data_IF_901206350848
#
_entry.id   IF_901206350848
#
_cell.length_a   1.000
_cell.length_b   1.000
_cell.length_c   1.000
_cell.angle_alpha   90.00
_cell.angle_beta   90.00
_cell.angle_gamma   90.00
#
_symmetry.space_group_name_H-M   'P 1'
#
loop_
_entity.id
_entity.type
_entity.pdbx_description
1 polymer ?
#
# COMPACT_ATOMS: atom_id res chain seq x y z
N UNK A 1 8.29 -5.37 19.40
CA UNK A 1 9.37 -6.00 19.33
C UNK A 1 9.74 -7.46 18.20
N UNK A 2 10.41 -6.89 17.42
CA UNK A 2 11.30 -7.99 16.60
C UNK A 2 11.30 -9.07 17.29
N UNK A 3 11.16 -10.49 16.70
CA UNK A 3 10.97 -11.73 17.86
C UNK A 3 13.01 -11.73 17.90
N UNK A 4 13.17 -12.22 18.56
CA UNK A 4 14.71 -12.75 18.42
C UNK A 4 15.35 -13.59 17.43
N UNK A 5 16.08 -13.45 16.72
CA UNK A 5 16.68 -14.35 15.51
C UNK A 5 17.28 -15.75 16.31
N UNK A 6 16.09 -16.56 15.66
CA UNK A 6 16.28 -18.12 16.35
C UNK A 6 17.45 -18.83 16.18
N UNK A 7 18.12 -19.29 16.61
CA UNK A 7 19.77 -20.04 16.35
C UNK A 7 18.86 -21.38 15.37
N UNK A 8 19.52 -21.22 14.11
CA UNK A 8 19.16 -22.24 13.06
C UNK A 8 19.69 -23.57 13.58
N UNK A 9 19.84 -24.67 14.02
CA UNK A 9 20.45 -26.20 13.90
C UNK A 9 19.44 -26.93 12.21
N UNK A 10 19.99 -26.01 11.21
CA UNK A 10 19.80 -27.33 10.41
C UNK A 10 20.80 -27.33 8.66
N UNK A 11 21.32 -27.98 8.74
CA UNK A 11 22.43 -27.96 6.87
C UNK A 11 21.63 -27.45 6.21
N UNK A 12 20.78 -26.56 6.21
CA UNK A 12 20.36 -25.88 4.94
C UNK A 12 20.55 -24.28 5.83
N UNK A 13 20.73 -23.32 5.25
CA UNK A 13 20.78 -21.76 5.51
C UNK A 13 19.35 -21.27 4.66
N UNK A 14 18.55 -21.96 5.75
CA UNK A 14 17.19 -20.71 5.46
C UNK A 14 17.32 -19.67 6.32
N UNK A 15 17.32 -18.76 6.66
CA UNK A 15 17.43 -17.86 6.90
C UNK A 15 15.65 -16.96 6.92
N UNK A 16 14.84 -17.02 7.93
CA UNK A 16 13.76 -17.01 8.02
C UNK A 16 13.72 -15.88 8.32
N UNK A 17 13.42 -14.16 7.64
CA UNK A 17 13.51 -13.17 8.10
C UNK A 17 11.93 -12.78 7.91
N UNK A 18 11.32 -11.32 8.12
CA UNK A 18 10.09 -10.36 7.45
C UNK A 18 11.58 -9.88 6.56
N UNK A 19 10.18 -9.27 5.56
CA UNK A 19 10.65 -8.28 4.19
C UNK A 19 11.61 -7.21 5.21
N UNK A 20 11.28 -6.78 6.15
CA UNK A 20 12.12 -5.38 6.56
C UNK A 20 12.81 -5.46 7.19
N UNK A 21 13.08 -6.69 8.00
CA UNK A 21 14.08 -7.43 8.35
C UNK A 21 15.38 -7.88 7.36
N UNK A 22 14.74 -8.25 5.74
CA UNK A 22 15.66 -8.64 4.89
C UNK A 22 16.23 -7.67 4.36
N UNK A 23 15.68 -6.32 4.14
CA UNK A 23 16.02 -4.94 3.46
C UNK A 23 17.22 -4.37 4.66
N UNK A 24 16.85 -4.54 5.66
CA UNK A 24 17.69 -4.09 6.91
C UNK A 24 19.26 -4.75 6.70
N UNK A 25 18.56 -6.08 6.92
CA UNK A 25 20.11 -7.40 6.25
C UNK A 25 21.01 -6.51 5.14
N UNK A 26 20.11 -6.86 3.91
CA UNK A 26 21.13 -6.65 2.79
C UNK A 26 21.95 -5.03 2.98
N UNK A 27 21.15 -3.96 3.53
CA UNK A 27 21.84 -2.99 3.35
C UNK A 27 23.21 -3.17 4.20
N UNK A 28 23.26 -3.38 5.26
CA UNK A 28 24.35 -3.51 6.82
C UNK A 28 25.06 -4.60 5.90
N UNK A 29 24.90 -5.63 5.25
CA UNK A 29 25.49 -6.68 5.18
C UNK A 29 26.64 -6.36 5.00
N UNK A 30 26.92 -5.89 3.60
CA UNK A 30 28.20 -4.83 3.65
C UNK A 30 29.41 -4.58 4.47
N UNK A 31 28.87 -3.82 5.55
CA UNK A 31 29.16 -3.52 6.38
C UNK A 31 29.75 -4.80 7.72
N UNK A 32 28.67 -5.49 7.97
CA UNK A 32 29.28 -6.47 8.58
C UNK A 32 30.53 -7.50 7.84
N UNK A 33 30.42 -7.50 7.06
CA UNK A 33 31.46 -8.86 6.25
C UNK A 33 32.41 -7.58 5.15
N UNK A 34 32.51 -6.68 5.46
CA UNK A 34 33.62 -6.10 4.70
C UNK A 34 34.87 -5.96 5.44
N UNK A 35 35.26 -6.27 6.37
CA UNK A 35 36.50 -6.41 6.75
C UNK A 35 36.74 -7.87 6.85
N UNK A 36 36.36 -9.05 6.26
CA UNK A 36 36.60 -10.00 5.74
C UNK A 36 36.91 -10.64 4.63
N UNK A 37 36.17 -9.53 3.73
CA UNK A 37 36.49 -9.93 2.02
C UNK A 37 37.71 -9.03 1.60
N UNK A 38 38.77 -9.62 0.80
CA UNK A 38 39.42 -8.68 0.01
C UNK A 38 39.21 -8.19 -0.95
N UNK A 39 40.04 -6.30 -0.85
CA UNK A 39 39.61 -5.30 -1.40
C UNK A 39 39.21 -5.44 -3.45
N UNK A 40 40.00 -6.55 -3.77
CA UNK A 40 39.75 -6.77 -5.31
C UNK A 40 38.54 -8.26 -5.57
N UNK A 41 38.18 -8.11 -4.55
CA UNK A 41 37.16 -10.21 -5.04
C UNK A 41 35.99 -9.18 -5.72
N UNK A 42 35.65 -10.26 -6.42
CA UNK A 42 35.16 -9.93 -7.41
C UNK A 42 33.49 -10.04 -7.02
N UNK A 43 33.08 -10.78 -5.86
CA UNK A 43 32.26 -10.93 -5.10
C UNK A 43 32.16 -10.03 -4.09
N UNK A 44 32.70 -8.99 -3.75
CA UNK A 44 32.56 -7.83 -3.01
C UNK A 44 31.78 -6.76 -3.69
N UNK A 45 32.24 -6.57 -4.80
CA UNK A 45 31.77 -5.88 -5.92
C UNK A 45 30.32 -6.04 -6.38
N UNK A 46 30.30 -7.27 -6.75
CA UNK A 46 28.56 -7.89 -7.13
C UNK A 46 28.12 -7.44 -5.89
N UNK A 47 28.04 -7.62 -4.60
CA UNK A 47 27.64 -7.40 -3.55
C UNK A 47 27.27 -6.09 -3.03
N UNK A 48 28.34 -5.22 -3.70
CA UNK A 48 27.95 -3.43 -3.52
C UNK A 48 26.98 -3.40 -4.51
N UNK A 49 27.53 -3.51 -5.87
CA UNK A 49 26.50 -3.54 -6.90
C UNK A 49 24.87 -3.72 -6.71
N UNK A 50 24.77 -5.14 -6.16
CA UNK A 50 23.60 -5.14 -5.17
C UNK A 50 22.32 -4.54 -4.59
N UNK A 51 23.40 -3.88 -3.56
CA UNK A 51 22.99 -2.88 -2.81
C UNK A 51 22.66 -1.60 -3.38
N UNK A 52 23.24 -1.48 -4.11
CA UNK A 52 23.06 0.20 -5.14
C UNK A 52 21.91 -0.38 -6.27
N UNK A 53 21.58 -1.30 -6.75
CA UNK A 53 20.20 -1.60 -7.29
C UNK A 53 19.34 -1.52 -6.36
N UNK A 54 19.24 -2.15 -5.10
CA UNK A 54 18.06 -1.72 -4.41
C UNK A 54 17.96 -0.67 -3.79
N UNK A 55 19.30 0.19 -3.38
CA UNK A 55 18.63 1.76 -3.42
C UNK A 55 17.97 2.59 -4.37
N UNK A 56 18.52 2.16 -5.44
CA UNK A 56 18.23 2.68 -6.79
C UNK A 56 16.90 2.45 -6.93
N UNK A 57 15.84 1.33 -6.75
CA UNK A 57 14.80 1.04 -7.28
C UNK A 57 13.94 1.72 -5.61
N UNK A 58 14.67 1.83 -4.40
CA UNK A 58 13.74 2.25 -3.06
C UNK A 58 13.61 4.07 -3.65
N UNK A 59 13.59 4.51 -4.66
CA UNK A 59 13.92 5.99 -4.60
C UNK A 59 12.53 6.41 -5.03
N UNK A 60 12.18 7.18 -4.21
CA UNK A 60 10.66 8.37 -3.93
C UNK A 60 10.09 8.96 -5.77
N UNK A 61 11.75 9.46 -6.58
CA UNK A 61 11.85 9.71 -7.43
C UNK A 61 12.49 9.22 -8.51
N UNK A 62 12.41 9.85 -9.72
CA UNK A 62 13.26 9.23 -10.55
C UNK A 62 13.52 10.03 -12.13
N UNK A 63 14.73 10.74 -12.15
CA UNK A 63 15.40 11.12 -13.31
C UNK A 63 16.04 10.26 -14.20
N UNK A 64 15.64 10.96 -15.73
CA UNK A 64 16.49 10.01 -17.08
C UNK A 64 17.82 9.45 -16.63
N UNK A 65 18.60 10.42 -16.13
CA UNK A 65 20.09 9.47 -15.29
C UNK A 65 19.94 8.72 -14.58
N UNK A 66 18.31 8.31 -13.83
CA UNK A 66 18.41 7.65 -12.91
C UNK A 66 18.55 6.11 -13.21
N UNK A 67 17.22 6.53 -14.45
CA UNK A 67 16.91 5.04 -14.98
C UNK A 67 17.73 4.64 -16.07
N UNK A 68 18.67 5.51 -16.10
CA UNK A 68 20.26 5.45 -17.42
C UNK A 68 20.91 4.20 -16.50
N UNK A 69 21.37 4.69 -15.10
CA UNK A 69 22.19 4.09 -13.53
C UNK A 69 21.95 2.91 -13.73
N UNK A 70 20.08 2.71 -13.40
CA UNK A 70 19.24 1.59 -13.07
C UNK A 70 19.39 0.31 -14.30
N UNK A 71 19.43 0.94 -15.73
CA UNK A 71 19.65 -0.15 -16.48
C UNK A 71 20.97 -0.91 -16.63
N UNK A 72 22.22 0.05 -16.63
CA UNK A 72 23.51 0.02 -16.53
C UNK A 72 23.68 -1.24 -15.02
N UNK A 73 23.05 -1.06 -14.44
CA UNK A 73 23.27 -1.69 -12.92
C UNK A 73 22.37 -3.12 -13.54
N UNK A 74 21.05 -3.05 -13.50
CA UNK A 74 20.99 -4.31 -13.63
C UNK A 74 21.24 -4.90 -15.01
N UNK A 75 21.64 -4.77 -15.97
CA UNK A 75 22.50 -5.39 -16.97
C UNK A 75 24.15 -5.83 -16.18
N UNK A 76 24.93 -5.37 -15.70
CA UNK A 76 25.92 -5.63 -14.94
C UNK A 76 25.40 -6.44 -13.65
N UNK A 77 24.96 -6.62 -12.93
CA UNK A 77 23.90 -7.95 -12.01
C UNK A 77 23.60 -9.08 -12.63
N UNK A 78 22.97 -8.74 -13.96
CA UNK A 78 22.86 -9.91 -14.20
C UNK A 78 24.03 -11.27 -15.18
N UNK A 79 24.83 -10.14 -15.75
CA UNK A 79 26.02 -10.72 -16.43
C UNK A 79 26.68 -11.38 -15.11
N UNK A 80 26.73 -10.67 -14.18
CA UNK A 80 28.27 -11.29 -12.88
C UNK A 80 27.38 -12.25 -12.65
N UNK A 81 26.18 -12.82 -12.31
CA UNK A 81 25.39 -13.74 -11.70
C UNK A 81 25.41 -15.13 -12.38
N UNK A 82 25.92 -14.58 -13.95
CA UNK A 82 25.98 -15.60 -14.42
C UNK A 82 27.42 -16.17 -14.72
N UNK A 83 28.39 -15.22 -14.95
CA UNK A 83 29.73 -15.38 -14.56
C UNK A 83 30.28 -15.61 -13.69
N UNK A 84 29.98 -15.62 -11.83
CA UNK A 84 30.46 -15.67 -10.44
C UNK A 84 29.54 -17.00 -9.96
N UNK A 85 28.43 -17.05 -10.38
CA UNK A 85 27.79 -18.24 -9.91
C UNK A 85 27.64 -19.64 -10.77
N UNK A 86 28.33 -19.52 -11.73
CA UNK A 86 27.81 -20.44 -13.36
C UNK A 86 26.13 -21.16 -13.38
N UNK A 87 25.23 -20.25 -12.22
CA UNK A 87 23.74 -20.47 -12.62
C UNK A 87 23.02 -19.54 -13.37
N UNK A 88 22.21 -20.13 -14.05
CA UNK A 88 20.64 -19.44 -14.66
C UNK A 88 20.27 -18.85 -14.52
N UNK A 89 19.69 -17.10 -14.92
CA UNK A 89 18.39 -16.41 -14.87
C UNK A 89 17.60 -16.68 -14.09
N UNK A 90 16.79 -16.67 -13.16
CA UNK A 90 15.84 -16.75 -12.19
C UNK A 90 14.84 -15.81 -13.06
N UNK A 91 13.24 -16.08 -13.14
CA UNK A 91 12.52 -15.33 -13.82
C UNK A 91 12.13 -13.84 -13.34
N UNK A 92 12.54 -13.76 -11.86
CA UNK A 92 12.63 -12.39 -11.24
C UNK A 92 14.30 -11.81 -12.02
N UNK A 93 15.17 -12.27 -12.70
CA UNK A 93 16.05 -11.44 -13.23
C UNK A 93 15.62 -10.68 -14.48
N UNK A 94 14.40 -11.83 -15.36
CA UNK A 94 13.72 -11.15 -16.25
C UNK A 94 12.78 -9.73 -15.71
N UNK A 95 12.11 -10.45 -14.59
CA UNK A 95 11.48 -9.14 -14.10
C UNK A 95 11.85 -8.02 -14.13
N UNK A 96 13.34 -8.01 -14.22
CA UNK A 96 13.82 -6.81 -13.28
C UNK A 96 14.56 -5.92 -14.52
N UNK A 97 14.73 -6.64 -16.21
CA UNK A 97 14.71 -5.60 -16.99
C UNK A 97 13.48 -4.78 -17.53
N UNK A 98 12.31 -5.36 -17.35
CA UNK A 98 11.43 -4.21 -17.51
C UNK A 98 10.81 -3.57 -16.62
N UNK A 99 11.52 -3.08 -15.18
CA UNK A 99 11.48 -2.42 -14.30
C UNK A 99 11.54 -0.83 -14.73
N UNK A 100 12.80 -0.56 -15.68
CA UNK A 100 13.03 0.89 -16.15
C UNK A 100 11.59 1.14 -17.18
N UNK A 101 11.30 0.39 -17.86
CA UNK A 101 10.19 0.70 -18.84
C UNK A 101 8.70 1.02 -17.67
N UNK A 102 8.27 -0.09 -16.69
CA UNK A 102 7.37 0.54 -15.58
C UNK A 102 7.73 1.75 -15.24
N UNK A 103 8.47 2.61 -14.78
CA UNK A 103 9.18 3.35 -14.10
C UNK A 103 8.57 4.52 -14.84
N UNK A 104 9.10 4.68 -16.00
CA UNK A 104 8.71 5.25 -16.90
C UNK A 104 7.10 5.35 -17.18
N UNK A 105 6.55 4.58 -17.44
CA UNK A 105 5.64 4.47 -16.86
C UNK A 105 3.99 4.67 -16.15
N UNK A 106 4.29 4.35 -15.26
CA UNK A 106 3.98 4.46 -13.49
C UNK A 106 4.68 5.58 -12.26
N UNK A 107 5.92 5.55 -12.80
CA UNK A 107 6.05 6.34 -11.62
C UNK A 107 7.36 5.07 -10.52
N UNK A 108 7.32 5.84 -9.36
CA UNK A 108 8.14 4.96 -8.70
C UNK A 108 7.40 3.98 -7.99
N UNK A 109 8.21 2.53 -8.32
CA UNK A 109 7.94 1.23 -7.97
C UNK A 109 7.15 1.05 -6.35
N UNK A 110 8.16 2.11 -5.46
CA UNK A 110 7.45 2.06 -4.28
C UNK A 110 5.90 2.44 -4.28
N UNK A 111 5.43 3.06 -4.95
CA UNK A 111 3.66 3.46 -4.92
C UNK A 111 3.21 2.40 -5.52
N UNK A 112 3.65 1.09 -6.30
CA UNK A 112 3.19 0.46 -6.90
C UNK A 112 3.37 -0.86 -5.82
N UNK A 113 3.77 -0.75 -5.02
CA UNK A 113 3.99 -2.48 -4.47
C UNK A 113 2.91 -3.24 -3.18
N UNK A 114 2.63 -4.24 -3.05
CA UNK A 114 1.61 -4.71 -2.15
C UNK A 114 1.85 -4.35 -0.56
N UNK A 115 2.81 -3.83 -0.47
CA UNK A 115 2.71 -4.09 1.35
C UNK A 115 1.90 -3.40 1.91
N UNK A 116 0.81 -2.09 1.64
CA UNK A 116 -0.35 -1.61 2.09
C UNK A 116 -1.28 -3.02 2.56
N UNK A 117 -1.66 -3.35 1.02
CA UNK A 117 -2.47 -4.42 1.25
C UNK A 117 -1.98 -5.78 2.21
N UNK A 118 -1.08 -6.30 2.19
CA UNK A 118 -0.44 -7.03 3.21
C UNK A 118 -1.07 -6.77 4.70
N UNK A 119 -0.23 -5.27 5.30
CA UNK A 119 -0.80 -5.07 6.03
C UNK A 119 -1.92 -4.84 7.02
N UNK A 120 -3.01 -5.00 5.71
CA UNK A 120 -4.74 -5.09 6.01
C UNK A 120 -4.76 -6.01 6.14
N UNK A 121 -4.46 -7.04 5.14
CA UNK A 121 -4.87 -8.43 5.99
C UNK A 121 -4.44 -8.87 7.27
N UNK A 122 -3.32 -8.18 7.84
CA UNK A 122 -3.55 -8.02 9.17
C UNK A 122 -4.52 -8.30 10.62
N UNK A 123 -5.16 -7.32 10.10
CA UNK A 123 -6.35 -6.30 10.87
C UNK A 123 -7.38 -7.80 10.41
N UNK A 124 -7.80 -8.42 9.48
CA UNK A 124 -8.61 -9.13 8.87
C UNK A 124 -8.39 -10.49 9.74
N UNK A 125 -6.89 -10.99 9.89
CA UNK A 125 -6.41 -12.46 10.27
C UNK A 125 -6.90 -11.99 11.66
N UNK A 126 -6.30 -11.11 12.44
CA UNK A 126 -6.45 -10.85 14.02
C UNK A 126 -8.04 -11.32 14.30
N UNK A 127 -8.94 -10.80 13.13
CA UNK A 127 -10.43 -10.97 13.73
C UNK A 127 -10.99 -12.52 13.17
N UNK A 128 -10.21 -12.81 12.09
CA UNK A 128 -10.86 -14.41 12.19
C UNK A 128 -10.24 -15.22 13.06
N UNK A 129 -9.36 -14.53 13.51
CA UNK A 129 -8.72 -15.74 15.36
C UNK A 129 -9.70 -15.22 16.21
N UNK A 130 -9.92 -14.61 16.28
CA UNK A 130 -11.09 -13.61 18.06
C UNK A 130 -12.61 -14.40 17.37
N UNK A 131 -13.49 -14.24 15.91
CA UNK A 131 -14.26 -14.80 16.18
C UNK A 131 -14.52 -16.28 16.89
N UNK A 132 -15.86 -17.06 17.05
CA UNK A 132 -15.88 -17.78 17.69
C UNK A 132 -17.02 -18.97 17.05
N UNK A 133 -17.80 -17.90 15.83
CA UNK A 133 -18.57 -18.72 15.04
C UNK A 133 -17.54 -18.57 13.54
N UNK A 134 -17.94 -19.69 13.10
CA UNK A 134 -16.97 -20.02 11.59
C UNK A 134 -18.19 -20.14 10.77
N UNK A 135 -19.11 -19.66 11.03
CA UNK A 135 -20.53 -19.81 9.78
C UNK A 135 -20.35 -18.58 9.24
N UNK A 136 -20.26 -18.14 7.95
CA UNK A 136 -20.26 -16.91 7.38
C UNK A 136 -19.37 -16.04 7.23
N UNK A 137 -17.78 -16.90 7.61
CA UNK A 137 -16.94 -15.46 7.95
C UNK A 137 -16.33 -14.14 7.42
N UNK A 138 -16.72 -14.68 5.53
CA UNK A 138 -16.96 -13.08 5.14
C UNK A 138 -17.47 -12.30 5.33
N UNK A 139 -19.45 -12.83 5.51
CA UNK A 139 -20.37 -11.73 6.27
C UNK A 139 -19.34 -10.83 7.59
N UNK A 140 -19.14 -11.46 8.48
CA UNK A 140 -18.55 -11.30 9.63
C UNK A 140 -17.43 -10.22 9.30
N UNK A 141 -17.19 -10.69 8.28
CA UNK A 141 -15.64 -9.67 8.69
C UNK A 141 -16.34 -8.19 7.60
N UNK A 142 -16.86 -8.68 6.90
CA UNK A 142 -17.70 -7.54 5.50
C UNK A 142 -18.13 -6.37 6.70
N UNK A 143 -19.14 -6.44 8.04
CA UNK A 143 -20.08 -6.09 8.28
C UNK A 143 -18.88 -5.39 9.60
N UNK A 144 -18.35 -6.20 9.97
CA UNK A 144 -17.06 -5.32 10.75
C UNK A 144 -16.31 -4.23 9.85
N UNK A 145 -15.79 -4.21 8.87
CA UNK A 145 -15.08 -3.54 8.04
C UNK A 145 -15.89 -2.42 7.73
N UNK A 146 -16.90 -2.37 7.31
CA UNK A 146 -18.33 -1.23 6.90
C UNK A 146 -18.30 -0.32 8.32
N UNK A 147 -18.48 -1.22 9.71
CA UNK A 147 -18.33 -0.38 10.53
C UNK A 147 -17.22 0.68 11.10
N UNK A 148 -16.23 0.21 11.29
CA UNK A 148 -14.66 0.60 11.20
C UNK A 148 -14.77 1.91 10.04
N UNK A 149 -15.24 1.26 8.71
CA UNK A 149 -15.46 2.63 7.83
C UNK A 149 -16.01 3.74 8.00
N UNK A 150 -17.18 3.34 8.64
CA UNK A 150 -18.21 4.47 8.67
C UNK A 150 -17.44 5.40 10.08
N UNK A 151 -17.10 4.70 11.23
CA UNK A 151 -16.46 5.43 12.10
C UNK A 151 -15.36 6.36 11.90
N UNK A 152 -14.50 5.69 10.42
CA UNK A 152 -13.28 6.60 10.04
C UNK A 152 -14.10 8.10 9.51
N UNK A 153 -15.17 7.61 8.83
CA UNK A 153 -15.72 8.45 8.10
C UNK A 153 -16.35 9.82 8.67
N UNK A 154 -16.95 9.26 10.27
CA UNK A 154 -17.86 10.02 11.10
C UNK A 154 -16.33 11.04 11.74
N UNK A 155 -15.33 10.40 12.05
CA UNK A 155 -14.29 11.54 12.78
C UNK A 155 -13.37 11.96 11.79
N UNK A 156 -13.49 12.46 10.46
CA UNK A 156 -13.24 12.86 9.32
C UNK A 156 -13.01 14.32 9.34
N UNK A 157 -12.06 14.68 10.63
CA UNK A 157 -12.24 16.10 10.66
C UNK A 157 -12.14 17.05 9.99
N UNK A 158 -11.37 16.25 8.46
CA UNK A 158 -10.45 17.03 7.89
C UNK A 158 -10.91 17.07 5.89
N UNK A 159 -11.65 17.72 5.51
CA UNK A 159 -12.02 18.14 3.98
C UNK A 159 -11.93 19.11 3.74
N UNK A 160 -10.71 19.83 2.82
CA UNK A 160 -10.84 20.96 1.58
C UNK A 160 -12.33 20.92 0.80
N UNK A 161 -13.17 22.13 1.79
CA UNK A 161 -14.42 22.26 0.56
C UNK A 161 -13.93 22.29 -0.93
N UNK A 162 -14.74 21.19 -1.27
CA UNK A 162 -14.48 21.80 -3.16
C UNK A 162 -16.31 22.05 -3.63
N UNK A 163 -15.95 22.74 -4.47
CA UNK A 163 -17.13 22.99 -4.92
C UNK A 163 -17.80 21.93 -5.67
N UNK A 164 -19.17 21.29 -5.40
CA UNK A 164 -19.61 20.61 -6.19
C UNK A 164 -20.94 20.78 -6.35
N UNK A 165 -21.62 20.69 -7.80
CA UNK A 165 -22.65 21.07 -8.35
C UNK A 165 -22.95 19.83 -8.76
N UNK A 166 -23.92 19.77 -7.25
CA UNK A 166 -24.98 18.10 -7.02
C UNK A 166 -26.44 18.62 -7.74
N UNK A 167 -26.84 17.91 -8.68
CA UNK A 167 -28.41 17.36 -8.67
C UNK A 167 -29.31 17.34 -7.42
N UNK A 168 -30.49 17.50 -7.90
CA UNK A 168 -32.22 17.27 -6.87
C UNK A 168 -31.49 16.30 -5.74
N UNK A 169 -31.81 17.34 -4.61
CA UNK A 169 -31.79 16.26 -3.23
C UNK A 169 -32.95 15.20 -3.42
N UNK A 170 -32.32 13.81 -2.94
CA UNK A 170 -33.24 12.59 -2.30
C UNK A 170 -33.54 12.46 -1.03
N UNK A 171 -34.98 12.71 -0.78
CA UNK A 171 -35.18 11.99 0.58
C UNK A 171 -34.56 10.80 1.06
N UNK A 172 -34.08 11.83 1.93
CA UNK A 172 -33.45 10.16 2.96
C UNK A 172 -34.72 9.15 3.59
N UNK A 173 -35.70 9.22 3.81
CA UNK A 173 -36.92 8.71 4.40
C UNK A 173 -36.58 7.13 3.92
N UNK A 174 -36.33 6.76 2.84
CA UNK A 174 -37.11 5.25 2.57
C UNK A 174 -34.78 4.47 2.84
N UNK A 175 -34.00 5.18 2.60
CA UNK A 175 -32.75 4.35 3.01
C UNK A 175 -32.21 4.15 4.60
N UNK A 176 -32.82 5.48 5.11
CA UNK A 176 -32.41 5.45 6.52
C UNK A 176 -33.16 4.89 7.65
N UNK A 177 -34.67 4.40 7.23
CA UNK A 177 -35.59 3.53 8.01
C UNK A 177 -34.83 2.23 8.31
N UNK A 178 -33.85 1.60 8.04
CA UNK A 178 -33.33 0.35 8.40
C UNK A 178 -32.01 0.59 9.39
N UNK A 179 -31.31 1.72 8.96
CA UNK A 179 -30.00 2.50 9.90
C UNK A 179 -30.33 3.13 10.98
N UNK A 180 -31.68 3.67 11.64
CA UNK A 180 -31.94 4.41 12.27
C UNK A 180 -32.40 3.12 13.24
N UNK A 181 -33.12 1.91 13.27
CA UNK A 181 -33.65 0.65 13.60
C UNK A 181 -32.17 0.04 14.64
N UNK A 182 -30.96 0.19 13.48
CA UNK A 182 -29.58 -0.34 14.32
C UNK A 182 -28.43 0.59 15.15
N UNK A 183 -28.98 1.93 15.06
CA UNK A 183 -28.04 2.92 15.98
C UNK A 183 -29.00 3.68 16.46
N UNK A 184 -29.94 3.27 18.15
CA UNK A 184 -30.15 3.77 19.43
C UNK A 184 -29.53 4.65 20.03
N UNK A 185 -28.91 5.61 19.34
CA UNK A 185 -27.99 6.34 20.07
C UNK A 185 -28.41 8.07 19.74
N UNK A 186 -28.07 8.85 20.41
CA UNK A 186 -27.93 10.24 20.38
C UNK A 186 -27.17 10.85 18.76
N UNK A 187 -26.68 10.15 18.34
CA UNK A 187 -25.61 10.38 17.22
C UNK A 187 -26.49 10.81 15.98
N UNK A 188 -27.85 9.87 16.27
CA UNK A 188 -28.90 10.24 14.36
C UNK A 188 -29.29 11.92 14.37
N UNK A 189 -29.08 12.82 15.75
CA UNK A 189 -29.80 14.12 15.58
C UNK A 189 -28.73 14.57 14.44
N UNK A 190 -27.40 14.20 14.59
CA UNK A 190 -26.47 14.73 13.41
C UNK A 190 -26.69 14.17 11.93
N UNK A 191 -27.75 13.59 11.77
CA UNK A 191 -27.75 13.37 10.30
C UNK A 191 -29.09 13.93 9.60
N UNK A 192 -29.19 14.90 10.54
CA UNK A 192 -30.90 15.73 9.98
C UNK A 192 -30.09 16.91 9.16
N UNK A 193 -28.31 16.97 9.39
CA UNK A 193 -27.56 18.11 8.76
C UNK A 193 -27.03 17.40 7.05
N UNK A 194 -27.29 16.13 7.05
CA UNK A 194 -26.83 15.97 5.42
C UNK A 194 -27.64 14.94 4.63
N UNK A 195 -27.80 15.41 3.56
CA UNK A 195 -28.73 15.53 2.54
C UNK A 195 -28.07 14.40 1.40
N UNK A 196 -28.86 13.61 0.79
CA UNK A 196 -28.64 12.10 -0.49
C UNK A 196 -28.98 12.94 -1.11
N UNK A 197 -27.87 12.40 -2.52
CA UNK A 197 -27.91 12.94 -4.03
C UNK A 197 -28.04 11.85 -4.54
N UNK A 198 -28.78 11.39 -5.90
CA UNK A 198 -28.37 10.55 -6.91
C UNK A 198 -27.47 10.93 -7.72
N UNK A 199 -26.71 11.42 -8.24
CA UNK A 199 -25.45 12.16 -8.58
C UNK A 199 -24.87 13.41 -8.52
N UNK A 200 -23.14 13.31 -8.44
CA UNK A 200 -22.54 14.68 -7.77
C UNK A 200 -21.89 14.70 -9.03
N UNK A 201 -21.52 15.82 -9.31
CA UNK A 201 -20.37 16.05 -10.42
C UNK A 201 -19.23 16.87 -9.65
N UNK A 202 -18.39 16.00 -9.76
CA UNK A 202 -16.63 16.52 -9.37
C UNK A 202 -15.35 16.61 -10.53
N UNK A 203 -14.65 17.72 -10.71
CA UNK A 203 -13.80 17.47 -11.52
C UNK A 203 -14.12 16.71 -12.85
N UNK A 204 -15.49 17.42 -13.59
CA UNK A 204 -15.87 16.73 -14.69
C UNK A 204 -16.22 15.52 -14.79
N UNK A 205 -16.46 14.60 -13.55
CA UNK A 205 -16.92 13.36 -13.95
C UNK A 205 -18.24 13.16 -13.40
N UNK A 206 -18.67 12.27 -13.40
CA UNK A 206 -20.28 12.53 -12.69
C UNK A 206 -20.31 11.08 -12.10
N UNK A 207 -20.25 11.17 -10.62
CA UNK A 207 -20.65 9.81 -9.95
C UNK A 207 -22.41 9.45 -10.11
N UNK A 208 -22.34 8.44 -10.71
CA UNK A 208 -23.80 7.87 -10.47
C UNK A 208 -23.76 6.52 -9.45
N UNK A 209 -23.51 6.67 -8.57
CA UNK A 209 -23.92 5.77 -7.58
C UNK A 209 -24.83 6.12 -6.60
N UNK A 210 -26.05 4.81 -6.51
CA UNK A 210 -27.10 5.13 -5.97
C UNK A 210 -26.89 5.50 -4.70
N UNK A 211 -27.14 7.38 -4.16
CA UNK A 211 -27.05 7.22 -3.13
C UNK A 211 -26.07 7.72 -2.63
N UNK A 212 -25.57 9.28 -2.43
CA UNK A 212 -24.49 9.78 -2.32
C UNK A 212 -24.88 10.60 -0.79
N UNK A 213 -24.35 10.43 0.06
CA UNK A 213 -24.59 11.44 1.25
C UNK A 213 -23.25 13.01 1.44
N UNK A 214 -23.71 13.78 1.43
CA UNK A 214 -22.86 14.92 1.62
C UNK A 214 -23.75 15.89 2.64
N UNK A 215 -22.55 16.55 3.89
CA UNK A 215 -22.90 17.33 4.66
C UNK A 215 -23.14 19.13 4.13
N UNK A 216 -24.32 19.14 3.78
CA UNK A 216 -24.27 20.73 3.00
C UNK A 216 -24.44 21.73 4.41
N UNK A 217 -23.18 22.54 4.06
CA UNK A 217 -23.27 23.89 5.18
C UNK A 217 -23.64 25.20 4.24
N UNK A 218 -24.85 25.72 3.96
CA UNK A 218 -24.95 26.75 3.50
C UNK A 218 -24.07 28.03 4.02
N UNK A 219 -22.77 28.19 3.19
CA UNK A 219 -22.26 29.43 3.32
C UNK A 219 -22.69 29.71 2.07
N UNK A 220 -24.06 30.66 1.98
CA UNK A 220 -23.85 31.68 0.47
C UNK A 220 -22.90 32.67 0.81
N UNK A 221 -21.84 32.86 0.44
CA UNK A 221 -20.90 33.82 -0.39
C UNK A 221 -20.33 33.72 -0.92
N UNK A 222 -20.58 33.97 -2.70
CA UNK A 222 -20.32 34.17 -3.18
C UNK A 222 -19.14 35.35 -3.20
N UNK A 223 -17.76 34.88 -3.26
CA UNK A 223 -17.22 35.97 -3.53
C UNK A 223 -15.91 36.15 -4.62
N UNK A 224 -16.31 36.82 -5.47
CA UNK A 224 -15.40 37.07 -6.90
C UNK A 224 -13.96 36.85 -6.83
#
# INVERSE_FOLDING_TARGET
MSPPLKFIKSNQLKIKMSSREIQSFVHFFPLLVGHLVPENDQYRLFLINFVELIDLLLLSKFNDSDLSKLNTCIAYHNYKYVELFNDTLKPKHHLLTHYCNIIRKFGPLKLLWSYRFESKHKQLKSYCKNITSRVNIPVSLSIKYSINFAELILNFKTVKWYPLNAETPVSLSKYFSKIELLFSSNDLISLNNYTCYSSISYCNTIYKTNYILSSFTQNHTVLA
#
